data_IF_825705963136
#
_entry.id   IF_825705963136
#
_cell.length_a   1.000
_cell.length_b   1.000
_cell.length_c   1.000
_cell.angle_alpha   90.00
_cell.angle_beta   90.00
_cell.angle_gamma   90.00
#
_symmetry.space_group_name_H-M   'P 1'
#
loop_
_entity.id
_entity.type
_entity.pdbx_description
1 polymer ?
#
# COMPACT_ATOMS: atom_id res chain seq x y z
N UNK A 1 -26.95 -15.41 -3.64
CA UNK A 1 -26.52 -13.80 -3.48
C UNK A 1 -25.41 -13.73 -4.69
N UNK A 2 -24.78 -12.53 -5.17
CA UNK A 2 -23.37 -12.42 -5.92
C UNK A 2 -23.15 -11.36 -5.89
N UNK A 3 -21.96 -10.41 -4.95
CA UNK A 3 -21.37 -9.41 -4.82
C UNK A 3 -20.19 -9.25 -5.60
N UNK A 4 -20.16 -8.19 -6.39
CA UNK A 4 -18.34 -7.88 -7.35
C UNK A 4 -18.07 -6.36 -6.93
N UNK A 5 -17.20 -5.65 -6.60
CA UNK A 5 -16.72 -4.34 -6.23
C UNK A 5 -16.85 -3.90 -7.94
N UNK A 6 -16.12 -4.62 -8.94
CA UNK A 6 -16.03 -4.35 -10.43
C UNK A 6 -17.50 -4.03 -10.73
N UNK A 7 -18.56 -4.43 -10.60
CA UNK A 7 -19.72 -3.99 -10.99
C UNK A 7 -21.19 -3.58 -9.87
N UNK A 8 -21.06 -2.50 -9.41
CA UNK A 8 -21.83 -2.40 -8.22
C UNK A 8 -22.87 -1.12 -8.89
N UNK A 9 -23.93 -1.92 -9.26
CA UNK A 9 -24.78 -0.59 -10.60
C UNK A 9 -24.19 -0.18 -11.79
N UNK A 10 -23.16 -1.40 -12.28
CA UNK A 10 -22.79 -1.09 -13.44
C UNK A 10 -21.19 -0.10 -13.58
N UNK A 11 -20.97 0.32 -12.13
CA UNK A 11 -19.81 0.90 -12.15
C UNK A 11 -18.54 0.04 -11.34
N UNK A 12 -17.35 0.28 -11.89
CA UNK A 12 -16.15 -0.42 -11.00
C UNK A 12 -15.80 0.33 -9.84
N UNK A 13 -15.49 0.06 -9.06
CA UNK A 13 -14.50 0.76 -7.94
C UNK A 13 -13.05 -0.18 -7.50
N UNK A 14 -12.66 -1.18 -8.18
CA UNK A 14 -11.57 -1.60 -8.02
C UNK A 14 -10.25 -0.92 -9.20
N UNK A 15 -9.44 -0.86 -8.68
CA UNK A 15 -8.37 0.19 -9.49
C UNK A 15 -7.69 -1.04 -10.47
N UNK A 16 -6.76 -0.78 -11.51
CA UNK A 16 -6.23 -1.49 -12.33
C UNK A 16 -5.23 -2.24 -11.75
N UNK A 17 -5.61 -3.41 -12.28
CA UNK A 17 -4.59 -4.73 -12.11
C UNK A 17 -3.20 -3.90 -12.43
N UNK A 18 -2.04 -4.49 -11.42
CA UNK A 18 -0.60 -4.24 -11.43
C UNK A 18 0.29 -5.79 -11.50
N UNK A 19 0.77 -5.68 -11.88
CA UNK A 19 2.18 -7.19 -11.97
C UNK A 19 3.30 -6.67 -11.05
N UNK A 20 3.24 -8.03 -10.06
CA UNK A 20 5.17 -7.88 -8.90
C UNK A 20 5.63 -7.94 -9.83
N UNK A 21 5.93 -8.82 -11.13
CA UNK A 21 6.96 -9.53 -11.65
C UNK A 21 7.59 -8.94 -12.89
N UNK A 22 6.94 -7.36 -13.06
CA UNK A 22 7.77 -6.83 -14.34
C UNK A 22 7.98 -5.47 -13.44
N UNK A 23 9.53 -5.03 -13.61
CA UNK A 23 10.49 -5.25 -14.72
C UNK A 23 11.62 -6.13 -14.07
N UNK A 24 11.58 -7.03 -12.96
CA UNK A 24 11.81 -8.33 -12.53
C UNK A 24 10.85 -9.12 -11.45
N UNK A 25 11.58 -10.05 -11.32
CA UNK A 25 10.80 -10.72 -10.12
C UNK A 25 10.85 -10.21 -8.91
N UNK A 26 10.02 -10.05 -8.08
CA UNK A 26 9.88 -9.74 -6.70
C UNK A 26 8.70 -10.09 -6.05
N UNK A 27 8.68 -10.78 -4.99
CA UNK A 27 7.50 -11.31 -4.30
C UNK A 27 6.99 -10.28 -3.18
N UNK A 28 6.62 -8.89 -3.76
CA UNK A 28 6.02 -7.92 -2.96
C UNK A 28 4.59 -7.72 -3.03
N UNK A 29 3.93 -9.02 -2.88
CA UNK A 29 2.65 -9.88 -3.26
C UNK A 29 1.97 -8.80 -1.87
N UNK A 30 2.24 -9.01 -0.74
CA UNK A 30 2.11 -8.31 0.30
C UNK A 30 1.71 -6.75 0.73
N UNK A 31 2.64 -6.21 -0.05
CA UNK A 31 2.44 -4.52 -0.84
C UNK A 31 1.24 -4.21 -1.78
N UNK A 32 1.35 -5.33 -2.99
CA UNK A 32 0.51 -5.10 -3.81
C UNK A 32 -0.64 -5.19 -3.38
N UNK A 33 -0.99 -5.90 -2.48
CA UNK A 33 -2.54 -6.42 -1.99
C UNK A 33 -3.04 -5.41 -1.32
N UNK A 34 -1.94 -4.66 0.11
CA UNK A 34 -2.58 -4.11 0.84
C UNK A 34 -2.88 -2.65 -0.10
N UNK A 35 -2.09 -1.95 -0.81
CA UNK A 35 -1.69 -0.93 -1.64
C UNK A 35 -3.07 -0.97 -2.55
N UNK A 36 -3.22 -2.34 -3.11
CA UNK A 36 -4.88 -1.83 -3.93
C UNK A 36 -6.13 -2.12 -3.26
N UNK A 37 -6.06 -2.77 -2.05
CA UNK A 37 -7.48 -2.85 -1.44
C UNK A 37 -7.35 -1.50 -0.53
N UNK A 38 -6.80 -0.81 -0.42
CA UNK A 38 -6.52 0.84 -0.19
C UNK A 38 -6.69 1.90 -1.11
N UNK A 39 -6.54 1.48 -2.65
CA UNK A 39 -6.39 1.99 -3.41
C UNK A 39 -7.94 2.51 -4.26
N UNK A 40 -8.93 1.25 -3.83
CA UNK A 40 -10.21 0.35 -4.18
C UNK A 40 -11.14 1.29 -3.08
N UNK A 41 -10.47 0.86 -2.04
CA UNK A 41 -11.20 1.81 -0.92
C UNK A 41 -11.25 3.34 -1.09
N UNK A 42 -10.24 4.17 -1.16
CA UNK A 42 -9.92 5.27 -1.66
C UNK A 42 -11.27 6.25 -3.33
N UNK A 43 -11.18 5.02 -3.76
CA UNK A 43 -11.86 5.08 -5.68
C UNK A 43 -13.50 4.74 -4.47
N UNK A 44 -14.16 4.08 -3.81
CA UNK A 44 -15.53 3.98 -3.40
C UNK A 44 -15.60 4.82 -2.36
N UNK A 45 -15.28 5.81 -1.37
CA UNK A 45 -15.02 6.92 -0.74
C UNK A 45 -15.19 8.21 -1.47
N UNK A 46 -14.45 7.71 -2.62
CA UNK A 46 -14.50 9.08 -3.86
C UNK A 46 -15.80 9.30 -5.04
N UNK A 47 -16.73 8.02 -4.30
CA UNK A 47 -17.69 7.57 -5.37
C UNK A 47 -17.63 7.31 -6.44
N UNK A 48 -16.37 6.57 -7.26
CA UNK A 48 -15.90 6.46 -8.29
C UNK A 48 -15.73 7.80 -9.40
N UNK A 49 -15.09 8.81 -8.81
CA UNK A 49 -14.66 10.28 -9.03
C UNK A 49 -13.51 10.11 -9.87
N UNK A 50 -13.16 10.49 -10.89
CA UNK A 50 -11.85 11.06 -11.64
C UNK A 50 -10.57 11.63 -11.06
N UNK A 51 -9.68 11.79 -10.86
CA UNK A 51 -8.69 9.95 -11.37
C UNK A 51 -8.93 9.40 -10.23
N UNK A 52 -8.62 7.77 -10.56
CA UNK A 52 -8.32 7.17 -9.70
C UNK A 52 -7.08 7.76 -8.94
N UNK A 53 -7.26 6.98 -7.25
CA UNK A 53 -6.04 7.25 -6.72
C UNK A 53 -5.29 5.66 -6.44
N UNK A 54 -4.14 5.74 -6.98
CA UNK A 54 -3.45 4.58 -6.39
C UNK A 54 -1.92 5.11 -6.01
N UNK A 55 -1.99 4.27 -4.72
CA UNK A 55 -0.76 4.24 -3.64
C UNK A 55 0.57 3.87 -4.79
N UNK A 56 1.25 4.66 -4.06
CA UNK A 56 2.64 3.84 -5.14
C UNK A 56 3.20 2.51 -3.45
N UNK A 57 3.16 1.67 -4.42
CA UNK A 57 3.97 0.04 -3.77
C UNK A 57 5.42 0.23 -3.99
N UNK A 58 5.96 0.86 -4.41
CA UNK A 58 7.51 1.28 -4.46
C UNK A 58 8.16 2.17 -3.40
N UNK A 59 7.24 3.48 -3.17
CA UNK A 59 7.21 4.23 -1.40
C UNK A 59 7.37 3.09 -0.43
N UNK A 60 6.40 2.25 -0.32
CA UNK A 60 5.85 1.30 1.09
C UNK A 60 6.99 0.24 0.75
N UNK A 61 7.51 -0.15 -0.22
CA UNK A 61 8.54 -1.51 -0.78
C UNK A 61 10.07 -0.73 0.11
N UNK A 62 10.43 0.41 -0.17
CA UNK A 62 11.56 0.87 0.32
C UNK A 62 11.48 1.49 1.38
N UNK A 63 10.41 1.62 1.99
CA UNK A 63 10.61 1.78 3.44
C UNK A 63 9.42 1.21 4.49
N UNK A 64 8.96 0.33 4.08
CA UNK A 64 8.89 -0.25 5.45
C UNK A 64 9.46 -1.15 6.49
N UNK A 65 10.51 -1.42 5.99
CA UNK A 65 11.92 -2.46 6.83
C UNK A 65 11.36 -3.59 7.22
N UNK A 66 11.73 -4.23 8.56
CA UNK A 66 11.63 -4.82 9.14
C UNK A 66 11.34 -6.35 8.50
N UNK A 67 12.16 -6.68 7.57
CA UNK A 67 11.99 -7.91 6.84
C UNK A 67 10.79 -8.28 5.81
N UNK A 68 10.08 -6.59 5.10
CA UNK A 68 9.37 -7.09 4.28
C UNK A 68 10.18 -6.57 3.23
N UNK A 69 10.25 -6.94 2.24
CA UNK A 69 11.19 -7.02 0.86
C UNK A 69 10.44 -7.86 -0.18
N UNK A 70 11.39 -8.05 -1.46
CA UNK A 70 11.49 -8.81 -2.36
C UNK A 70 11.33 -9.87 -2.16
N UNK A 71 12.03 -10.77 -0.68
CA UNK A 71 11.50 -12.31 -0.44
C UNK A 71 10.03 -12.60 0.17
N UNK A 72 9.68 -11.45 0.66
CA UNK A 72 8.10 -11.59 1.28
C UNK A 72 7.86 -10.52 2.08
N UNK A 73 6.72 -10.44 2.88
CA UNK A 73 6.76 -9.10 3.77
C UNK A 73 5.06 -9.97 4.39
N UNK A 74 4.66 -8.92 5.50
CA UNK A 74 3.23 -9.17 6.38
C UNK A 74 2.68 -7.61 6.01
N UNK A 75 1.71 -8.30 5.73
CA UNK A 75 0.52 -6.73 5.25
C UNK A 75 0.39 -6.46 6.37
N UNK A 76 0.42 -6.94 7.71
CA UNK A 76 0.17 -6.79 8.83
C UNK A 76 1.27 -4.83 9.13
N UNK A 77 2.61 -5.56 8.60
CA UNK A 77 3.48 -4.60 9.14
C UNK A 77 3.45 -3.06 7.73
N UNK A 78 2.44 -3.92 6.83
CA UNK A 78 2.09 -3.06 5.47
C UNK A 78 1.71 -2.16 6.63
N UNK A 79 0.37 -2.13 6.83
CA UNK A 79 -0.96 -1.44 7.10
C UNK A 79 -0.60 -0.21 8.10
N UNK A 80 0.26 -1.04 9.40
CA UNK A 80 1.23 -0.52 10.07
C UNK A 80 1.61 0.79 10.02
N UNK A 81 2.64 0.86 9.02
CA UNK A 81 3.43 1.21 8.17
C UNK A 81 2.84 2.75 7.50
N UNK A 82 1.75 2.33 6.61
CA UNK A 82 0.58 3.09 6.21
C UNK A 82 -0.13 4.38 7.20
N UNK A 83 -0.31 3.66 8.50
CA UNK A 83 -1.26 4.53 9.31
C UNK A 83 -0.02 5.46 10.16
N UNK A 84 1.35 4.93 10.31
CA UNK A 84 2.16 5.88 10.96
C UNK A 84 2.81 6.82 10.02
N UNK A 85 2.85 6.87 8.81
CA UNK A 85 3.56 7.29 7.51
C UNK A 85 3.07 7.58 6.50
N UNK A 86 1.50 7.07 6.29
CA UNK A 86 0.86 7.39 4.78
C UNK A 86 1.94 6.56 3.61
N UNK A 87 0.67 6.60 2.66
CA UNK A 87 1.90 6.62 1.08
C UNK A 87 1.64 7.87 0.61
N UNK A 88 2.37 8.11 -0.43
CA UNK A 88 1.86 9.05 -1.89
C UNK A 88 0.89 8.12 -2.96
N UNK A 89 0.61 8.80 -3.97
CA UNK A 89 -0.04 8.23 -5.07
C UNK A 89 1.43 7.27 -6.24
N UNK A 90 1.47 6.62 -6.98
CA UNK A 90 1.98 5.88 -7.47
C UNK A 90 2.92 7.12 -8.52
N UNK A 91 2.69 7.79 -8.76
CA UNK A 91 3.14 9.58 -9.92
C UNK A 91 4.08 9.65 -8.51
N UNK A 92 4.76 9.64 -7.60
CA UNK A 92 5.79 9.90 -6.54
C UNK A 92 6.86 8.89 -6.53
N UNK A 93 6.57 7.60 -6.58
CA UNK A 93 7.45 6.64 -7.00
C UNK A 93 6.95 5.21 -7.52
N UNK A 94 7.38 5.11 -8.98
CA UNK A 94 6.71 4.21 -10.02
C UNK A 94 7.71 2.90 -9.58
N UNK A 95 6.91 1.52 -9.40
CA UNK A 95 7.02 0.39 -9.02
C UNK A 95 8.49 0.40 -9.95
N UNK A 96 9.50 -0.40 -9.26
CA UNK A 96 10.42 -1.01 -9.88
C UNK A 96 11.12 -2.60 -10.09
N UNK A 97 10.26 -3.73 -9.32
CA UNK A 97 10.35 -4.18 -8.17
C UNK A 97 11.43 -4.53 -7.89
N UNK A 98 11.99 -4.07 -7.37
CA UNK A 98 13.43 -3.88 -6.48
C UNK A 98 13.28 -3.04 -4.88
N UNK A 99 14.01 -3.60 -4.02
CA UNK A 99 14.13 -3.00 -3.11
C UNK A 99 15.24 -1.49 -3.29
N UNK A 100 14.82 -0.23 -2.89
CA UNK A 100 15.67 1.09 -3.13
C UNK A 100 15.92 1.37 -1.37
N UNK A 101 16.73 2.49 -1.65
CA UNK A 101 17.42 3.14 -0.11
C UNK A 101 15.84 3.73 0.07
N UNK A 102 15.51 3.89 1.23
CA UNK A 102 14.25 4.87 1.53
C UNK A 102 14.88 6.03 2.36
N UNK A 103 14.69 7.17 0.93
CA UNK A 103 15.08 8.10 0.75
C UNK A 103 13.83 9.18 0.62
N UNK A 104 13.56 10.34 0.74
CA UNK A 104 12.52 11.32 0.29
C UNK A 104 12.68 11.03 -0.74
N UNK A 105 13.58 11.15 -2.23
CA UNK A 105 13.57 11.12 -3.35
C UNK A 105 13.02 9.50 -4.19
N UNK A 106 13.32 8.80 -2.80
CA UNK A 106 12.69 7.82 -3.00
C UNK A 106 11.55 7.25 -2.96
N UNK A 107 10.84 7.90 -1.74
CA UNK A 107 9.78 8.05 -1.02
C UNK A 107 8.53 8.81 -2.41
N UNK A 108 9.08 10.03 -2.37
CA UNK A 108 8.31 10.56 -3.71
C UNK A 108 9.09 11.74 -4.38
N UNK A 109 9.60 10.94 -5.80
CA UNK A 109 9.88 11.59 -6.63
C UNK A 109 9.84 13.31 -7.59
N UNK A 110 9.82 14.40 -7.71
CA UNK A 110 9.32 15.51 -8.25
C UNK A 110 9.89 15.12 -9.95
N UNK A 111 9.26 16.04 -11.09
CA UNK A 111 9.68 16.48 -12.11
C UNK A 111 11.17 16.27 -12.27
N UNK A 112 11.97 16.60 -11.38
CA UNK A 112 13.68 17.26 -11.63
C UNK A 112 14.58 16.04 -10.85
N UNK A 113 13.87 15.29 -10.58
CA UNK A 113 14.18 13.83 -10.02
C UNK A 113 14.48 13.94 -8.76
N UNK A 114 14.35 15.46 -8.03
CA UNK A 114 14.65 15.74 -6.31
C UNK A 114 13.40 14.93 -5.79
N UNK A 115 13.72 14.93 -4.41
CA UNK A 115 13.06 14.84 -3.36
C UNK A 115 11.12 15.75 -3.59
N UNK A 116 10.53 16.01 -4.44
CA UNK A 116 9.21 16.49 -3.67
C UNK A 116 8.65 16.88 -2.17
N UNK A 117 8.78 17.89 -1.99
CA UNK A 117 8.49 18.50 -0.74
C UNK A 117 7.01 18.22 -0.30
N UNK A 118 6.14 18.70 -0.99
CA UNK A 118 5.07 18.55 -1.06
C UNK A 118 3.55 18.18 -1.83
N UNK A 119 3.35 16.75 -1.46
CA UNK A 119 2.39 15.73 -1.90
C UNK A 119 1.17 15.10 -0.80
N UNK A 120 0.26 14.67 -1.52
CA UNK A 120 -1.21 14.38 -0.49
C UNK A 120 -0.27 12.97 -0.07
N UNK A 121 -0.71 12.95 1.02
CA UNK A 121 -0.38 11.48 1.58
C UNK A 121 -1.48 10.98 2.23
N UNK A 122 -1.95 9.31 2.21
CA UNK A 122 -3.15 8.78 2.63
C UNK A 122 -2.39 7.72 3.48
N UNK A 123 -3.60 7.91 4.71
CA UNK A 123 -3.31 7.11 5.72
C UNK A 123 -4.80 6.12 6.17
N UNK A 124 -4.08 4.98 6.48
CA UNK A 124 -5.05 4.29 6.91
C UNK A 124 -5.45 4.81 8.79
N UNK A 125 -6.91 4.84 9.46
CA UNK A 125 -6.98 5.34 10.91
C UNK A 125 -7.28 4.07 11.40
N UNK A 126 -6.89 2.40 11.45
CA UNK A 126 -7.41 1.52 12.02
C UNK A 126 -6.09 0.47 10.80
N UNK A 127 -5.85 -0.20 11.68
CA UNK A 127 -5.02 -1.82 10.97
C UNK A 127 -5.18 -2.84 12.46
N UNK A 128 -5.36 -3.86 11.54
CA UNK A 128 -5.26 -4.91 12.60
C UNK A 128 -4.10 -6.42 12.16
N UNK A 129 -3.61 -7.12 13.13
CA UNK A 129 -2.77 -7.84 13.02
C UNK A 129 -3.90 -9.38 12.87
N UNK A 130 -3.31 -9.91 11.54
CA UNK A 130 -3.62 -11.09 11.37
C UNK A 130 -2.68 -12.27 11.07
N UNK A 131 -2.81 -12.88 12.36
CA UNK A 131 -1.95 -14.35 12.85
C UNK A 131 -2.55 -15.69 11.62
N UNK A 132 -1.36 -16.16 10.51
CA UNK A 132 -1.43 -16.96 10.19
C UNK A 132 -0.94 -18.22 10.94
N UNK A 133 -1.69 -18.54 12.22
CA UNK A 133 -0.60 -19.24 13.21
C UNK A 133 -1.45 -18.88 14.68
N UNK A 134 -1.25 -19.85 15.84
CA UNK A 134 -1.35 -19.24 17.36
C UNK A 134 -0.69 -18.05 17.69
N UNK A 135 -1.22 -17.21 17.68
CA UNK A 135 -0.62 -15.97 18.34
C UNK A 135 0.07 -15.54 19.14
N UNK A 136 0.79 -15.73 19.64
CA UNK A 136 2.39 -15.14 20.63
C UNK A 136 1.69 -14.25 21.38
N UNK A 137 2.22 -14.05 22.60
CA UNK A 137 2.06 -12.96 23.57
C UNK A 137 2.96 -11.67 23.16
N UNK A 138 3.66 -11.53 22.56
CA UNK A 138 4.39 -10.86 21.44
C UNK A 138 3.45 -9.63 20.57
N UNK A 139 2.86 -10.91 19.74
CA UNK A 139 1.85 -10.43 18.94
C UNK A 139 0.28 -9.72 19.49
N UNK A 140 0.08 -9.74 20.90
CA UNK A 140 -0.74 -9.35 21.62
C UNK A 140 -0.48 -7.66 22.41
N UNK A 141 0.53 -7.41 22.30
CA UNK A 141 1.28 -6.33 22.80
C UNK A 141 0.82 -4.72 22.02
N UNK A 142 0.69 -5.16 20.73
CA UNK A 142 0.58 -4.18 19.73
C UNK A 142 -1.08 -3.62 19.95
N UNK A 143 -2.28 -4.18 20.63
CA UNK A 143 -3.38 -4.05 20.70
C UNK A 143 -3.52 -2.68 21.67
N UNK A 144 -3.39 -1.62 20.79
CA UNK A 144 -4.62 -0.34 20.63
C UNK A 144 -5.56 -0.31 20.22
N UNK A 145 -6.19 -1.50 20.75
CA UNK A 145 -7.73 -1.37 20.33
C UNK A 145 -8.88 -0.74 21.15
N UNK A 146 -9.20 0.60 20.90
CA UNK A 146 -9.58 1.56 21.35
C UNK A 146 -11.05 0.90 21.44
N UNK A 147 -11.55 0.72 21.07
CA UNK A 147 -13.69 0.35 21.01
C UNK A 147 -14.22 1.84 21.23
#
# INVERSE_FOLDING_TARGET
EAFDWRSIGGQSFVTPTRSQFVPDECGSCWAHAAVAALSDRLKWLRNGSWPDVVLSVQALLNCVGDGCDCDGGDPYKAYKFIHDNGLPDETCSAYVASVQSCTDAHYCRGPSGNAQQEFVSFFVSEYGAFFCGNATTEDMEDRDFNV
#
